data_IF_549429063809
#
_entry.id   IF_549429063809
#
_cell.length_a   1.000
_cell.length_b   1.000
_cell.length_c   1.000
_cell.angle_alpha   90.00
_cell.angle_beta   90.00
_cell.angle_gamma   90.00
#
_symmetry.space_group_name_H-M   'P 1'
#
loop_
_entity.id
_entity.type
_entity.pdbx_description
1 polymer ?
#
# COMPACT_ATOMS: atom_id res chain seq x y z
N UNK A 1 0.36 16.15 16.72
CA UNK A 1 -0.40 15.96 15.74
C UNK A 1 0.15 16.32 14.30
N UNK A 2 0.58 17.46 13.85
CA UNK A 2 1.32 17.76 12.47
C UNK A 2 2.84 17.15 12.64
N UNK A 3 3.43 16.78 13.08
CA UNK A 3 4.84 15.69 13.60
C UNK A 3 4.25 13.85 12.93
N UNK A 4 3.18 13.76 13.48
CA UNK A 4 2.92 12.43 13.41
C UNK A 4 2.29 12.31 11.70
N UNK A 5 1.44 13.58 10.85
CA UNK A 5 1.26 13.75 9.99
C UNK A 5 2.32 13.44 8.69
N UNK A 6 3.09 13.94 9.23
CA UNK A 6 4.34 14.17 8.45
C UNK A 6 5.27 13.01 8.40
N UNK A 7 5.57 12.67 9.38
CA UNK A 7 5.91 11.00 9.79
C UNK A 7 5.11 10.31 8.61
N UNK A 8 3.62 9.66 8.82
CA UNK A 8 3.58 9.04 7.87
C UNK A 8 2.98 9.37 6.30
N UNK A 9 3.14 10.78 6.27
CA UNK A 9 3.30 11.23 4.52
C UNK A 9 4.97 10.57 4.21
N UNK A 10 5.92 10.36 5.23
CA UNK A 10 7.30 10.42 4.45
C UNK A 10 7.25 8.98 4.57
N UNK A 11 7.06 8.00 5.08
CA UNK A 11 6.46 6.75 4.80
C UNK A 11 5.70 6.42 3.87
N UNK A 12 4.50 6.86 3.62
CA UNK A 12 3.73 6.65 2.36
C UNK A 12 4.90 6.82 1.39
N UNK A 13 5.49 7.70 1.35
CA UNK A 13 6.16 8.45 -0.45
C UNK A 13 7.21 6.71 -0.09
N UNK A 14 7.97 6.76 1.33
CA UNK A 14 9.03 5.77 1.10
C UNK A 14 8.54 4.30 0.67
N UNK A 15 7.17 4.08 1.09
CA UNK A 15 6.63 2.79 0.56
C UNK A 15 6.06 2.94 -0.85
N UNK A 16 5.98 4.13 -1.66
CA UNK A 16 5.39 4.24 -3.17
C UNK A 16 6.62 3.79 -3.70
N UNK A 17 8.32 4.77 -3.58
CA UNK A 17 9.16 4.10 -4.07
C UNK A 17 9.29 2.53 -3.91
N UNK A 18 9.09 1.96 -3.04
CA UNK A 18 9.50 0.63 -2.64
C UNK A 18 8.88 -0.31 -4.08
N UNK A 19 7.29 0.22 -4.26
CA UNK A 19 6.44 -0.15 -5.23
C UNK A 19 6.93 -0.17 -6.64
N UNK A 20 7.86 1.49 -7.00
CA UNK A 20 8.43 1.72 -8.12
C UNK A 20 9.64 1.60 -8.58
N UNK A 21 10.62 1.01 -7.35
CA UNK A 21 11.80 0.50 -7.55
C UNK A 21 11.88 -0.53 -7.93
N UNK A 22 11.30 -1.47 -8.88
CA UNK A 22 11.71 -2.75 -10.18
C UNK A 22 12.05 -3.88 -9.04
N UNK A 23 12.20 -4.01 -8.14
CA UNK A 23 12.01 -5.22 -7.09
C UNK A 23 10.48 -6.17 -7.55
N UNK A 24 11.20 -7.15 -8.22
CA UNK A 24 10.53 -8.69 -8.26
C UNK A 24 8.93 -8.05 -7.58
N UNK A 25 7.76 -8.62 -8.31
CA UNK A 25 6.67 -8.32 -7.96
C UNK A 25 6.02 -8.91 -6.28
N UNK A 26 6.94 -10.12 -5.35
CA UNK A 26 6.68 -10.35 -4.19
C UNK A 26 7.22 -8.78 -3.32
N UNK A 27 7.82 -7.71 -3.36
CA UNK A 27 8.06 -6.77 -2.88
C UNK A 27 7.55 -5.52 -3.20
N UNK A 28 6.78 -5.86 -4.35
CA UNK A 28 5.58 -4.61 -4.58
C UNK A 28 4.30 -4.93 -3.97
N UNK A 29 3.77 -6.01 -3.71
CA UNK A 29 3.21 -6.44 -2.83
C UNK A 29 3.59 -5.65 -1.34
N UNK A 30 4.36 -6.23 -0.71
CA UNK A 30 4.69 -5.52 0.98
C UNK A 30 4.70 -4.08 0.35
N UNK A 31 5.17 -3.21 -0.36
CA UNK A 31 5.22 -2.09 -0.97
C UNK A 31 3.66 -1.70 -0.65
N UNK A 32 3.12 -2.36 -1.44
CA UNK A 32 1.45 -1.79 -1.43
C UNK A 32 0.46 -1.47 0.20
N UNK A 33 0.88 -2.79 0.52
CA UNK A 33 0.22 -3.05 2.18
C UNK A 33 0.66 -1.53 2.97
N UNK A 34 1.68 -1.52 2.93
CA UNK A 34 3.08 -0.17 3.39
C UNK A 34 2.08 0.87 3.57
N UNK A 35 1.63 1.01 1.65
CA UNK A 35 1.42 2.08 1.45
C UNK A 35 -0.30 3.08 1.93
N UNK A 36 -0.95 1.26 1.70
CA UNK A 36 -2.24 1.63 1.89
C UNK A 36 -2.70 1.88 3.39
N UNK A 37 -1.58 1.03 4.24
CA UNK A 37 -2.21 1.17 5.94
C UNK A 37 -1.77 2.81 5.92
N UNK A 38 -0.34 3.26 5.19
CA UNK A 38 0.03 4.57 5.85
C UNK A 38 -0.77 5.69 5.61
N UNK A 39 -1.33 5.62 3.90
CA UNK A 39 -2.19 6.53 3.30
C UNK A 39 -3.63 6.25 4.32
N UNK A 40 -4.43 5.28 5.03
CA UNK A 40 -5.38 5.23 5.67
C UNK A 40 -5.01 6.31 6.96
N UNK A 41 -3.71 5.60 7.74
CA UNK A 41 -3.44 6.70 8.69
C UNK A 41 -3.63 8.07 8.42
N UNK A 42 -3.12 8.80 6.98
CA UNK A 42 -3.45 9.77 6.84
C UNK A 42 -4.51 10.83 7.22
N UNK A 43 -5.54 9.76 6.20
CA UNK A 43 -6.76 9.81 6.31
C UNK A 43 -7.53 10.42 7.19
N UNK A 44 -7.68 9.42 7.79
CA UNK A 44 -8.03 8.86 9.05
C UNK A 44 -7.42 10.22 10.22
N UNK A 45 -6.19 11.18 10.42
CA UNK A 45 -6.08 11.94 10.86
C UNK A 45 -6.81 13.65 10.98
N UNK A 46 -7.35 13.61 9.38
CA UNK A 46 -8.31 14.48 9.09
C UNK A 46 -9.49 14.66 9.53
N UNK A 47 -10.27 13.60 9.79
CA UNK A 47 -11.30 13.36 10.04
C UNK A 47 -12.22 12.09 9.26
N UNK A 48 -11.62 11.87 7.94
CA UNK A 48 -12.25 10.99 6.44
C UNK A 48 -11.96 9.72 7.06
N UNK A 49 -13.10 9.22 7.87
CA UNK A 49 -12.70 7.48 7.88
C UNK A 49 -13.63 6.71 7.03
N UNK A 50 -14.36 6.78 6.59
CA UNK A 50 -15.38 6.58 6.17
C UNK A 50 -14.73 5.99 4.53
N UNK A 51 -14.02 6.98 3.93
CA UNK A 51 -13.33 7.17 3.05
C UNK A 51 -12.28 6.50 3.12
N UNK A 52 -11.10 6.41 4.08
CA UNK A 52 -10.51 5.85 4.47
C UNK A 52 -10.81 4.30 4.61
N UNK A 53 -11.63 3.71 4.98
CA UNK A 53 -11.53 2.38 5.17
C UNK A 53 -12.30 2.19 3.48
N UNK A 54 -13.45 2.40 2.67
CA UNK A 54 -13.16 2.43 1.54
C UNK A 54 -12.21 1.68 0.48
N UNK A 55 -10.86 2.97 0.72
CA UNK A 55 -9.37 2.90 0.29
C UNK A 55 -9.39 1.82 0.40
N UNK A 56 -9.12 1.43 2.28
CA UNK A 56 -8.13 0.26 2.10
C UNK A 56 -8.93 -0.57 1.81
N UNK A 57 -9.87 -0.78 1.97
CA UNK A 57 -10.89 -2.12 1.51
C UNK A 57 -10.39 -2.20 -0.23
N UNK A 58 -10.90 -1.54 -1.05
CA UNK A 58 -10.46 -1.53 -2.53
C UNK A 58 -8.98 -1.62 -2.76
N UNK A 59 -8.10 -1.35 -2.12
CA UNK A 59 -6.57 -1.25 -2.64
C UNK A 59 -6.32 -2.54 -1.64
N UNK A 60 -6.27 -3.26 -0.55
CA UNK A 60 -5.99 -4.60 0.16
C UNK A 60 -6.96 -5.52 -0.70
N UNK A 61 -8.03 -5.24 -0.73
CA UNK A 61 -9.01 -6.72 -1.05
C UNK A 61 -8.74 -6.68 -2.62
N UNK A 62 -9.38 -5.48 -3.59
CA UNK A 62 -9.31 -5.60 -4.71
C UNK A 62 -7.49 -5.79 -5.36
N UNK A 63 -6.60 -5.14 -4.72
CA UNK A 63 -5.37 -5.14 -5.78
C UNK A 63 -4.30 -6.13 -5.20
N UNK A 64 -4.60 -6.45 -4.15
CA UNK A 64 -3.59 -7.54 -4.04
C UNK A 64 -4.14 -8.69 -4.09
N UNK A 65 -5.41 -8.86 -4.27
CA UNK A 65 -5.67 -10.37 -5.05
C UNK A 65 -5.17 -10.25 -6.85
N UNK A 66 -5.19 -9.49 -7.38
CA UNK A 66 -4.84 -9.64 -8.98
C UNK A 66 -3.66 -9.20 -8.57
N UNK A 67 -2.77 -8.80 -7.92
CA UNK A 67 -0.92 -9.22 -7.63
C UNK A 67 -0.88 -9.82 -7.06
N UNK A 68 -0.82 -11.25 -6.22
CA UNK A 68 -0.78 -12.35 -5.72
C UNK A 68 -0.92 -13.36 -7.08
N UNK A 69 -1.98 -12.80 -7.80
CA UNK A 69 -2.54 -13.73 -8.71
C UNK A 69 -1.60 -13.94 -10.43
N UNK A 70 -1.32 -12.79 -10.23
CA UNK A 70 -0.11 -12.57 -11.20
C UNK A 70 1.58 -12.96 -10.89
N UNK A 71 1.44 -13.14 -9.44
CA UNK A 71 2.80 -13.57 -8.62
C UNK A 71 3.10 -14.72 -9.21
N UNK A 72 1.65 -15.84 -8.77
CA UNK A 72 1.53 -16.94 -9.20
C UNK A 72 2.10 -17.52 -10.63
N UNK A 73 1.22 -16.49 -11.35
CA UNK A 73 1.51 -16.76 -13.23
C UNK A 73 2.52 -16.38 -13.52
N UNK A 74 3.37 -15.22 -12.77
CA UNK A 74 4.47 -15.35 -13.21
C UNK A 74 6.03 -15.88 -12.65
N UNK A 75 5.45 -16.64 -11.50
CA UNK A 75 5.98 -17.62 -10.68
C UNK A 75 6.58 -18.58 -11.97
N UNK A 76 7.26 -18.98 -12.71
CA UNK A 76 8.08 -19.95 -13.28
C UNK A 76 8.07 -21.49 -12.32
N UNK A 77 7.79 -21.93 -12.98
CA UNK A 77 7.82 -23.41 -11.74
C UNK A 77 9.29 -23.84 -12.13
N UNK A 78 9.95 -23.62 -11.02
CA UNK A 78 11.48 -24.06 -11.21
C UNK A 78 11.56 -25.73 -10.88
#
# INVERSE_FOLDING_TARGET
>A
VTYFVIFLALCFVLGGLAVVSNLSLYYGVVGLVLVSVMGCGWWLSLGISFLSLVLFMVYLGGMLVVFVYSVSLAAEPF
#
